data_IF_555717055245
#
_entry.id   IF_555717055245
#
_cell.length_a   1.000
_cell.length_b   1.000
_cell.length_c   1.000
_cell.angle_alpha   90.00
_cell.angle_beta   90.00
_cell.angle_gamma   90.00
#
_symmetry.space_group_name_H-M   'P 1'
#
loop_
_entity.id
_entity.type
_entity.pdbx_description
1 polymer ?
#
# COMPACT_ATOMS: atom_id res chain seq x y z
N UNK A 1 13.85 -4.47 -7.33
CA UNK A 1 15.06 -4.89 -8.42
C UNK A 1 14.31 -3.98 -9.50
N UNK A 2 15.06 -3.64 -10.12
CA UNK A 2 14.93 -2.47 -11.53
C UNK A 2 14.16 -3.45 -12.64
N UNK A 3 14.08 -2.85 -13.21
CA UNK A 3 13.29 -3.16 -14.47
C UNK A 3 12.15 -2.58 -14.72
N UNK A 4 11.83 -3.49 -16.11
CA UNK A 4 10.27 -3.25 -16.97
C UNK A 4 9.34 -4.51 -16.83
N UNK A 5 7.75 -3.99 -16.03
CA UNK A 5 7.22 -5.19 -15.57
C UNK A 5 6.21 -4.53 -16.56
N UNK A 6 5.80 -5.81 -17.58
CA UNK A 6 4.26 -5.43 -18.27
C UNK A 6 2.75 -6.25 -17.94
N UNK A 7 2.81 -6.21 -16.65
CA UNK A 7 1.92 -7.15 -16.53
C UNK A 7 1.14 -6.82 -15.21
N UNK A 8 0.41 -6.84 -14.17
CA UNK A 8 -0.58 -6.44 -13.16
C UNK A 8 0.61 -7.47 -12.32
N UNK A 9 0.15 -6.51 -10.95
CA UNK A 9 0.93 -7.25 -9.94
C UNK A 9 -0.23 -8.08 -9.15
N UNK A 10 -0.02 -8.59 -8.14
CA UNK A 10 -1.58 -9.73 -6.88
C UNK A 10 -0.16 -9.89 -5.73
N UNK A 11 -0.39 -9.11 -4.82
CA UNK A 11 0.28 -9.18 -3.18
C UNK A 11 -1.00 -9.53 -2.28
N UNK A 12 -0.52 -10.58 -1.65
CA UNK A 12 -1.73 -11.00 -0.84
C UNK A 12 -0.80 -11.98 0.44
N UNK A 13 -1.91 -11.18 1.73
CA UNK A 13 -0.97 -11.75 3.00
C UNK A 13 -2.48 -11.52 3.80
N UNK A 14 -2.39 -13.31 3.71
CA UNK A 14 -3.72 -13.56 4.76
C UNK A 14 -4.03 -14.50 5.82
N UNK A 15 -2.18 -14.78 6.58
CA UNK A 15 -1.88 -15.23 7.57
C UNK A 15 -1.75 -14.80 9.01
N UNK A 16 -2.09 -15.55 10.13
CA UNK A 16 -1.75 -14.90 11.37
C UNK A 16 0.02 -15.88 12.11
N UNK A 17 0.31 -16.23 11.05
CA UNK A 17 1.08 -17.18 11.17
C UNK A 17 2.35 -17.20 11.08
N UNK A 18 3.00 -15.78 10.84
CA UNK A 18 4.25 -15.27 10.89
C UNK A 18 4.88 -14.69 11.93
N UNK A 19 5.70 -15.12 12.38
CA UNK A 19 7.02 -14.84 13.23
C UNK A 19 6.91 -13.40 13.92
N UNK A 20 7.10 -12.98 15.29
CA UNK A 20 7.08 -11.32 15.08
C UNK A 20 8.89 -11.47 14.90
N UNK A 21 9.15 -10.54 14.32
CA UNK A 21 10.86 -9.73 14.48
C UNK A 21 11.02 -9.63 15.84
N UNK A 22 11.84 -10.77 16.29
CA UNK A 22 12.58 -10.23 17.76
C UNK A 22 13.08 -8.90 18.09
N UNK A 23 13.79 -8.07 17.02
CA UNK A 23 14.14 -6.63 17.39
C UNK A 23 13.06 -5.72 17.54
N UNK A 24 11.42 -6.02 16.83
CA UNK A 24 10.36 -5.24 16.96
C UNK A 24 9.32 -5.81 16.61
N UNK A 25 9.05 -6.48 18.07
CA UNK A 25 7.80 -8.00 17.93
C UNK A 25 6.65 -7.60 17.84
N UNK A 26 6.17 -5.81 17.46
CA UNK A 26 5.08 -5.25 17.08
C UNK A 26 4.41 -5.55 15.77
N UNK A 27 5.42 -5.84 14.79
CA UNK A 27 5.08 -5.64 13.69
C UNK A 27 5.87 -7.36 12.68
N UNK A 28 5.48 -7.88 12.12
CA UNK A 28 5.72 -9.21 11.56
C UNK A 28 5.81 -9.10 10.13
N UNK A 29 5.61 -7.99 9.48
CA UNK A 29 5.93 -7.32 8.10
C UNK A 29 6.43 -6.15 8.42
N UNK A 30 6.96 -5.62 8.05
CA UNK A 30 7.55 -4.16 7.87
C UNK A 30 7.20 -3.31 6.79
N UNK A 31 7.24 -3.98 5.41
CA UNK A 31 6.29 -3.40 4.05
C UNK A 31 5.81 -4.35 3.25
N UNK A 32 4.45 -3.97 2.47
CA UNK A 32 4.29 -4.49 1.10
C UNK A 32 4.58 -3.80 0.13
N UNK A 33 4.66 -3.80 -0.66
CA UNK A 33 4.83 -3.15 -2.12
C UNK A 33 4.09 -3.96 -3.20
N UNK A 34 3.07 -3.23 -3.85
CA UNK A 34 2.05 -3.66 -4.31
C UNK A 34 3.49 -4.01 -6.36
N UNK A 35 4.18 -3.18 -6.30
CA UNK A 35 4.57 -3.17 -7.53
C UNK A 35 6.33 -3.38 -6.86
N UNK A 36 7.30 -2.92 -8.27
CA UNK A 36 8.37 -2.72 -8.27
C UNK A 36 9.07 -2.32 -7.18
N UNK A 37 10.70 -3.17 -6.77
CA UNK A 37 11.41 -1.69 -6.37
C UNK A 37 12.28 -0.82 -6.81
N UNK A 38 11.90 -0.65 -8.33
CA UNK A 38 12.42 0.78 -8.87
C UNK A 38 12.02 0.33 -10.48
N UNK A 39 12.52 1.19 -11.41
CA UNK A 39 12.24 0.85 -12.72
C UNK A 39 10.70 1.24 -13.10
N UNK A 40 9.91 1.10 -14.14
CA UNK A 40 8.87 0.92 -14.59
C UNK A 40 7.98 0.09 -14.29
N UNK A 41 7.17 -0.12 -14.02
CA UNK A 41 5.75 -1.44 -14.29
C UNK A 41 4.25 -0.30 -14.70
N UNK A 42 4.14 -1.37 -15.95
CA UNK A 42 3.23 -0.94 -16.88
C UNK A 42 1.71 -1.40 -16.68
N UNK A 43 1.60 -2.40 -15.57
CA UNK A 43 0.39 -2.65 -15.43
C UNK A 43 -0.01 -1.95 -14.12
N UNK A 44 -1.39 -2.56 -13.31
CA UNK A 44 -1.81 -2.12 -11.64
C UNK A 44 -1.00 -2.96 -11.22
N UNK A 45 -1.23 -2.67 -9.95
CA UNK A 45 -1.19 -3.56 -9.04
C UNK A 45 -1.82 -3.27 -7.77
N UNK A 46 -2.50 -4.64 -6.71
CA UNK A 46 -3.28 -5.39 -6.50
C UNK A 46 -2.85 -5.59 -5.00
N UNK A 47 -3.10 -5.28 -3.64
CA UNK A 47 -2.45 -5.94 -2.48
C UNK A 47 -3.62 -5.92 -1.67
N UNK A 48 -3.47 -7.36 -1.01
CA UNK A 48 -4.55 -7.72 -0.40
C UNK A 48 -4.18 -8.04 0.92
N UNK A 49 -4.75 -7.44 1.91
CA UNK A 49 -4.43 -8.17 3.64
C UNK A 49 -5.49 -8.22 4.25
N UNK A 50 -5.74 -9.69 4.45
CA UNK A 50 -6.93 -10.36 5.26
C UNK A 50 -6.64 -10.71 6.49
N UNK A 51 -4.60 -10.72 7.09
CA UNK A 51 -4.84 -10.83 8.84
C UNK A 51 -3.03 -10.59 8.71
N UNK A 52 -2.76 -10.59 10.01
CA UNK A 52 -1.34 -10.15 10.50
C UNK A 52 -1.01 -8.96 10.51
N UNK A 53 -0.01 -8.35 10.89
CA UNK A 53 0.34 -7.32 11.43
C UNK A 53 1.35 -6.80 10.52
N UNK A 54 1.23 -5.96 9.72
CA UNK A 54 1.80 -5.23 8.73
C UNK A 54 2.35 -3.49 9.17
N UNK A 55 3.52 -3.05 9.24
CA UNK A 55 3.95 -1.78 9.62
C UNK A 55 3.44 -0.90 8.38
N UNK A 56 3.88 -1.50 7.55
CA UNK A 56 3.43 -0.17 6.49
C UNK A 56 3.14 -0.84 4.90
N UNK A 57 1.76 -0.50 4.23
CA UNK A 57 1.29 -0.76 2.66
C UNK A 57 1.46 -0.07 1.79
N UNK A 58 2.07 -0.20 0.70
CA UNK A 58 2.49 0.66 -0.61
C UNK A 58 1.71 0.21 -1.62
N UNK A 59 0.82 0.66 -2.34
CA UNK A 59 -0.06 -0.18 -2.93
C UNK A 59 0.89 0.04 -4.25
N UNK A 60 1.59 1.18 -4.74
CA UNK A 60 2.66 0.83 -6.01
C UNK A 60 3.92 0.57 -5.81
N UNK A 61 4.89 1.06 -6.24
CA UNK A 61 6.69 1.13 -6.40
C UNK A 61 6.93 1.44 -5.13
N UNK A 62 7.87 0.93 -4.56
CA UNK A 62 8.90 1.84 -3.86
C UNK A 62 9.59 2.41 -4.60
N UNK A 63 10.29 2.94 -5.94
CA UNK A 63 10.89 3.89 -6.51
C UNK A 63 9.81 3.16 -7.75
N UNK A 64 10.10 4.55 -8.24
CA UNK A 64 10.58 4.55 -10.26
C UNK A 64 9.00 4.88 -10.64
N UNK A 65 8.39 4.47 -11.90
CA UNK A 65 6.96 4.62 -12.70
C UNK A 65 6.24 3.57 -12.07
N UNK A 66 4.89 3.67 -12.22
CA UNK A 66 3.71 2.93 -12.28
C UNK A 66 2.81 3.57 -13.21
N UNK A 67 2.20 2.97 -14.26
CA UNK A 67 1.58 3.61 -15.54
C UNK A 67 0.15 3.01 -14.90
N UNK A 68 0.00 2.18 -14.57
CA UNK A 68 -1.80 1.59 -14.08
C UNK A 68 -1.93 2.02 -12.78
N UNK A 69 -3.09 1.84 -12.26
CA UNK A 69 -3.58 1.86 -10.67
C UNK A 69 -3.30 0.87 -9.92
N UNK A 70 -3.53 1.32 -8.70
CA UNK A 70 -3.09 0.91 -7.71
C UNK A 70 -4.59 0.30 -6.32
N UNK A 71 -4.64 -0.67 -5.90
CA UNK A 71 -5.72 -1.29 -5.49
C UNK A 71 -4.72 -1.80 -4.41
N UNK A 72 -5.69 -1.23 -3.15
CA UNK A 72 -5.03 -2.01 -1.88
C UNK A 72 -6.51 -2.29 -0.96
N UNK A 73 -6.65 -3.34 -0.52
CA UNK A 73 -8.14 -4.05 -0.32
C UNK A 73 -7.64 -4.52 1.20
N UNK A 74 -7.95 -4.07 2.34
CA UNK A 74 -7.81 -4.69 4.08
C UNK A 74 -9.11 -4.74 4.35
N UNK A 75 -9.24 -6.12 4.51
CA UNK A 75 -10.43 -7.10 5.45
C UNK A 75 -9.99 -7.13 6.89
N UNK A 76 -8.84 -7.61 7.40
CA UNK A 76 -8.46 -7.97 8.46
C UNK A 76 -7.27 -7.66 8.74
N UNK A 77 -6.96 -8.05 9.93
CA UNK A 77 -5.35 -7.66 10.71
C UNK A 77 -5.27 -5.84 11.02
N UNK A 78 -3.88 -5.31 11.28
CA UNK A 78 -3.29 -4.40 11.60
C UNK A 78 -2.37 -4.05 10.66
N UNK A 79 -2.64 -2.18 10.37
CA UNK A 79 -1.29 -1.94 9.58
C UNK A 79 -1.26 -0.69 10.37
N UNK A 80 0.02 -0.10 10.27
CA UNK A 80 0.62 1.10 11.17
C UNK A 80 0.04 2.62 10.04
N UNK A 81 0.58 2.01 8.48
CA UNK A 81 0.07 3.16 7.77
C UNK A 81 -0.15 2.46 6.56
N UNK A 82 -0.53 3.19 5.50
CA UNK A 82 -1.21 2.43 4.53
C UNK A 82 -1.05 3.71 3.30
N UNK A 83 -0.59 3.29 1.84
CA UNK A 83 -0.58 4.63 1.01
C UNK A 83 -0.78 4.19 -0.27
N UNK A 84 -1.65 4.84 -0.90
CA UNK A 84 -2.68 4.13 -2.18
C UNK A 84 -1.63 4.18 -3.35
N UNK A 85 -0.73 5.06 -3.38
CA UNK A 85 0.72 4.85 -4.04
C UNK A 85 2.02 4.18 -3.60
N UNK A 86 3.03 4.88 -4.64
CA UNK A 86 4.38 4.11 -3.42
C UNK A 86 4.95 5.03 -2.49
N UNK A 87 6.02 4.62 -2.16
CA UNK A 87 6.99 5.10 -1.57
C UNK A 87 7.30 6.61 -1.99
N UNK A 88 8.32 6.02 -3.15
CA UNK A 88 8.79 7.36 -4.13
C UNK A 88 8.26 7.49 -5.27
N UNK A 89 8.68 8.21 -6.23
CA UNK A 89 8.60 8.35 -7.67
C UNK A 89 7.18 8.87 -8.21
N UNK A 90 6.08 8.00 -9.22
CA UNK A 90 5.55 8.83 -9.98
C UNK A 90 4.16 7.54 -10.21
N UNK A 91 2.90 7.69 -9.70
CA UNK A 91 1.88 6.41 -10.26
C UNK A 91 1.09 7.68 -11.48
N UNK A 92 0.93 7.17 -12.46
CA UNK A 92 0.21 7.91 -13.33
C UNK A 92 -1.67 7.57 -13.40
N UNK A 93 -1.65 6.61 -13.06
CA UNK A 93 -3.12 5.99 -12.68
C UNK A 93 -3.83 6.50 -11.67
N UNK A 94 -4.87 6.04 -11.09
CA UNK A 94 -5.35 6.18 -9.82
C UNK A 94 -4.92 5.62 -8.94
N UNK A 95 -5.23 6.11 -7.88
CA UNK A 95 -5.40 5.07 -6.71
C UNK A 95 -6.56 4.61 -5.94
N UNK A 96 -6.61 3.35 -5.47
CA UNK A 96 -8.13 2.97 -4.61
C UNK A 96 -7.63 2.05 -3.47
N UNK A 97 -8.25 2.42 -2.29
CA UNK A 97 -8.02 2.11 -0.93
C UNK A 97 -9.48 1.45 -0.06
N UNK A 98 -9.43 0.37 -0.03
CA UNK A 98 -11.18 -0.49 0.29
C UNK A 98 -10.52 -0.76 2.08
N UNK A 99 -10.87 -0.27 2.97
CA UNK A 99 -11.16 -1.03 4.16
C UNK A 99 -11.99 -1.41 4.81
N UNK A 100 -12.20 -2.51 4.40
CA UNK A 100 -13.46 -2.94 5.33
C UNK A 100 -13.50 -4.02 7.15
N UNK A 101 -12.19 -3.79 7.17
CA UNK A 101 -12.20 -4.46 8.26
C UNK A 101 -11.00 -4.15 8.72
N UNK A 102 -10.23 -4.99 10.05
CA UNK A 102 -9.00 -4.59 10.56
C UNK A 102 -9.17 -3.29 11.45
N UNK A 103 -7.74 -2.85 11.60
CA UNK A 103 -6.83 -1.34 11.84
C UNK A 103 -6.29 -1.13 11.64
N UNK A 104 -6.00 0.84 11.21
CA UNK A 104 -4.73 0.96 10.97
C UNK A 104 -4.56 2.05 11.92
N UNK A 105 -3.31 1.97 12.60
CA UNK A 105 -3.03 2.92 14.20
C UNK A 105 -3.06 4.01 14.08
N UNK A 106 -2.10 4.29 12.50
CA UNK A 106 -1.58 5.83 12.33
C UNK A 106 -2.60 6.85 11.22
N UNK A 107 -2.37 6.00 10.02
CA UNK A 107 -3.17 6.75 8.74
C UNK A 107 -3.00 6.35 7.61
N UNK A 108 -3.29 6.74 6.68
CA UNK A 108 -4.10 6.29 5.77
C UNK A 108 -3.83 7.74 4.13
N UNK A 109 -2.69 7.10 3.49
CA UNK A 109 -2.75 8.41 2.17
C UNK A 109 -3.01 7.88 0.85
N UNK A 110 -3.95 8.50 0.32
CA UNK A 110 -4.61 8.37 -1.24
C UNK A 110 -3.41 8.36 -1.91
N UNK A 111 -2.30 8.94 -1.99
CA UNK A 111 -1.37 8.88 -2.86
C UNK A 111 0.23 8.49 -2.53
N UNK A 112 1.19 9.33 -2.88
CA UNK A 112 2.59 8.66 -2.02
C UNK A 112 2.86 9.21 -1.39
N UNK A 113 4.24 8.61 -0.76
CA UNK A 113 5.20 9.23 0.54
C UNK A 113 5.26 10.53 0.20
N UNK A 114 5.83 10.31 -1.23
CA UNK A 114 6.88 11.58 -1.96
C UNK A 114 6.88 10.90 -3.35
N UNK A 115 6.99 12.04 -4.00
CA UNK A 115 6.47 11.64 -5.26
C UNK A 115 5.40 12.50 -6.00
N UNK A 116 4.92 12.22 -7.51
CA UNK A 116 3.81 12.34 -8.30
C UNK A 116 2.75 11.20 -8.61
N UNK A 117 1.72 12.18 -7.98
CA UNK A 117 0.03 11.55 -8.33
C UNK A 117 -0.71 12.05 -9.27
N UNK A 118 -0.72 11.46 -10.76
CA UNK A 118 -1.17 11.74 -11.84
C UNK A 118 -2.71 11.52 -11.80
N UNK A 119 -2.82 10.57 -11.45
CA UNK A 119 -4.83 10.17 -11.39
C UNK A 119 -5.40 10.82 -10.15
N UNK A 120 -6.36 10.33 -9.67
CA UNK A 120 -7.57 10.26 -8.70
C UNK A 120 -7.16 9.45 -7.21
N UNK A 121 -7.43 9.79 -6.15
CA UNK A 121 -7.14 9.13 -5.21
C UNK A 121 -8.98 8.44 -4.72
N UNK A 122 -9.09 7.56 -4.41
CA UNK A 122 -10.17 6.75 -3.94
C UNK A 122 -10.50 6.15 -1.76
N UNK A 123 -10.59 5.97 -1.60
CA UNK A 123 -10.52 5.70 0.05
C UNK A 123 -11.98 5.57 0.84
N UNK A 124 -12.42 4.17 0.70
CA UNK A 124 -13.37 3.50 1.41
C UNK A 124 -13.21 2.99 2.73
N UNK A 125 -13.77 3.19 3.93
CA UNK A 125 -13.81 2.52 4.96
C UNK A 125 -14.98 1.92 5.36
N UNK A 126 -15.19 1.08 5.75
CA UNK A 126 -16.53 0.11 6.47
C UNK A 126 -15.95 -0.53 7.81
N UNK A 127 -16.43 -0.10 9.00
CA UNK A 127 -15.55 -1.15 10.01
C UNK A 127 -14.38 -1.29 10.47
N UNK A 128 -13.68 -0.22 10.77
CA UNK A 128 -12.37 -0.17 10.57
C UNK A 128 -12.28 1.11 11.73
N UNK A 129 -10.86 0.71 11.94
CA UNK A 129 -10.58 1.97 12.68
C UNK A 129 -9.52 2.72 12.15
N UNK A 130 -9.63 3.98 11.94
CA UNK A 130 -8.29 5.10 11.43
C UNK A 130 -8.26 5.75 11.84
N UNK A 131 -6.75 6.14 12.57
CA UNK A 131 -6.72 7.61 13.28
C UNK A 131 -6.51 8.93 12.02
N UNK A 132 -5.75 8.59 10.93
CA UNK A 132 -5.96 9.27 10.23
C UNK A 132 -5.90 9.26 9.02
N UNK A 133 -6.21 10.46 8.17
CA UNK A 133 -6.76 10.18 7.01
C UNK A 133 -6.31 11.30 5.44
N UNK A 134 -5.81 11.04 4.80
CA UNK A 134 -5.43 11.82 3.77
C UNK A 134 -5.77 11.60 2.19
N UNK A 135 -6.40 12.50 1.61
CA UNK A 135 -6.86 12.57 0.49
C UNK A 135 -5.44 12.42 -0.62
N UNK A 136 -4.42 13.18 -0.37
CA UNK A 136 -3.29 13.51 -1.47
C UNK A 136 -2.13 12.40 -0.78
N UNK A 137 -0.83 13.06 -1.39
CA UNK A 137 0.52 12.47 -0.40
C UNK A 137 0.27 12.86 0.70
N UNK A 138 1.30 11.98 1.34
CA UNK A 138 2.23 12.24 2.71
C UNK A 138 2.45 13.86 2.63
N UNK A 139 3.48 13.55 1.84
CA UNK A 139 4.67 15.10 1.64
C UNK A 139 4.43 15.49 0.62
N UNK A 140 4.18 17.11 0.64
CA UNK A 140 4.15 17.58 -0.90
C UNK A 140 4.78 18.32 -1.59
#
# INVERSE_FOLDING_TARGET
KEGTCQYDTYVMLAGSSFEPDTENPTYTVWGIYGGNAGGTLTGSTNVTLSGGNVRNIYGGNQEGVLTGDTHVAISGGTVQYVLGGGRSGQVNGNTSIWVTGGSVANGICGGLAEGTLGGNTSIHIENAQVESLYGGNEYS
#
